data_IF_061367392269
#
_entry.id   IF_061367392269
#
_cell.length_a   1.000
_cell.length_b   1.000
_cell.length_c   1.000
_cell.angle_alpha   90.00
_cell.angle_beta   90.00
_cell.angle_gamma   90.00
#
_symmetry.space_group_name_H-M   'P 1'
#
loop_
_entity.id
_entity.type
_entity.pdbx_description
1 polymer ?
#
# COMPACT_ATOMS: atom_id res chain seq x y z
N UNK A 1 0.69 -11.14 -4.73
CA UNK A 1 -0.13 -12.39 -5.93
C UNK A 1 1.15 -12.28 -6.74
N UNK A 2 1.18 -11.26 -7.61
CA UNK A 2 1.97 -11.61 -8.79
C UNK A 2 3.48 -12.19 -9.36
N UNK A 3 4.08 -12.32 -8.66
CA UNK A 3 5.57 -12.44 -8.85
C UNK A 3 5.87 -13.87 -8.27
N UNK A 4 4.94 -14.75 -7.13
CA UNK A 4 5.06 -16.12 -7.26
C UNK A 4 4.95 -16.67 -8.97
N UNK A 5 3.20 -16.33 -9.35
CA UNK A 5 2.79 -17.18 -10.22
C UNK A 5 3.62 -16.89 -11.31
N UNK A 6 4.46 -16.03 -11.82
CA UNK A 6 5.43 -15.31 -12.72
C UNK A 6 6.59 -16.44 -12.80
N UNK A 7 7.05 -16.85 -11.22
CA UNK A 7 8.26 -17.89 -11.07
C UNK A 7 7.74 -19.20 -11.51
N UNK A 8 6.28 -19.73 -11.12
CA UNK A 8 5.73 -21.06 -11.72
C UNK A 8 5.55 -20.95 -12.97
N UNK A 9 4.87 -20.26 -13.99
CA UNK A 9 5.02 -20.18 -15.09
C UNK A 9 6.38 -20.13 -16.07
N UNK A 10 7.48 -19.67 -15.20
CA UNK A 10 8.92 -19.72 -15.60
C UNK A 10 9.34 -21.02 -15.58
N UNK A 11 8.82 -21.77 -14.46
CA UNK A 11 9.37 -23.00 -14.43
C UNK A 11 8.88 -24.31 -15.79
N UNK A 12 7.54 -23.73 -15.30
CA UNK A 12 6.61 -24.60 -16.86
C UNK A 12 7.24 -24.35 -18.08
N UNK A 13 8.09 -23.39 -17.84
CA UNK A 13 7.84 -23.10 -19.49
C UNK A 13 9.34 -23.45 -20.11
N UNK A 14 10.04 -24.12 -19.03
CA UNK A 14 10.95 -25.42 -19.35
C UNK A 14 10.65 -26.56 -20.13
N UNK A 15 9.26 -27.28 -19.53
CA UNK A 15 8.78 -27.75 -20.13
C UNK A 15 8.38 -27.95 -21.43
N UNK A 16 7.89 -27.05 -22.02
CA UNK A 16 7.93 -26.09 -23.57
C UNK A 16 9.33 -26.40 -24.23
N UNK A 17 10.46 -26.53 -23.56
CA UNK A 17 11.43 -26.41 -23.96
C UNK A 17 12.28 -24.78 -24.14
N UNK A 18 11.68 -24.02 -23.26
CA UNK A 18 12.17 -22.29 -23.12
C UNK A 18 13.19 -22.67 -22.34
N UNK A 19 14.90 -22.70 -22.99
CA UNK A 19 15.99 -22.48 -22.10
C UNK A 19 16.08 -21.15 -21.18
N UNK A 20 16.02 -20.70 -20.17
CA UNK A 20 16.23 -19.51 -19.41
C UNK A 20 17.04 -19.68 -18.95
N UNK A 21 18.60 -18.58 -19.62
CA UNK A 21 19.87 -19.01 -18.92
C UNK A 21 19.86 -18.35 -17.40
N UNK A 22 19.08 -17.26 -17.12
CA UNK A 22 19.72 -16.81 -15.66
C UNK A 22 17.93 -15.71 -15.19
N UNK A 23 17.82 -16.00 -14.43
CA UNK A 23 16.47 -15.65 -13.69
C UNK A 23 17.23 -14.61 -12.25
N UNK A 24 17.04 -12.96 -12.22
CA UNK A 24 16.76 -12.58 -11.45
C UNK A 24 15.63 -11.98 -11.01
N UNK A 25 15.77 -12.10 -9.60
CA UNK A 25 14.56 -11.09 -8.92
C UNK A 25 15.00 -9.85 -8.30
N UNK A 26 14.47 -8.58 -9.49
CA UNK A 26 14.77 -7.18 -8.94
C UNK A 26 13.43 -6.88 -8.33
N UNK A 27 13.67 -6.71 -6.71
CA UNK A 27 12.85 -6.17 -5.75
C UNK A 27 12.43 -4.61 -6.25
N UNK A 28 13.27 -3.83 -6.50
CA UNK A 28 12.95 -2.20 -6.85
C UNK A 28 12.15 -2.08 -7.62
N UNK A 29 12.38 -3.22 -8.80
CA UNK A 29 11.15 -2.96 -10.03
C UNK A 29 9.99 -3.22 -9.65
N UNK A 30 9.82 -4.51 -8.67
CA UNK A 30 8.61 -4.95 -8.64
C UNK A 30 7.55 -3.91 -7.61
N UNK A 31 8.52 -2.96 -6.34
CA UNK A 31 8.11 -2.15 -5.53
C UNK A 31 7.52 -1.16 -6.47
N UNK A 32 8.59 -0.26 -7.43
CA UNK A 32 8.18 0.74 -8.69
C UNK A 32 6.59 0.17 -8.89
N UNK A 33 6.43 -1.21 -9.64
CA UNK A 33 5.14 -1.10 -10.06
C UNK A 33 4.27 -1.36 -8.91
N UNK A 34 4.39 -1.95 -7.82
CA UNK A 34 3.05 -1.69 -6.82
C UNK A 34 2.74 -0.16 -6.51
N UNK A 35 1.89 0.12 -6.96
CA UNK A 35 0.99 1.45 -7.28
C UNK A 35 0.28 1.75 -6.07
N UNK A 36 0.74 1.71 -5.06
CA UNK A 36 0.38 1.79 -3.68
C UNK A 36 0.30 3.18 -3.37
N UNK A 37 1.09 4.29 -4.37
CA UNK A 37 1.08 5.37 -4.69
C UNK A 37 -0.31 6.42 -5.58
N UNK A 38 -0.63 5.31 -6.65
CA UNK A 38 -2.01 6.21 -7.83
C UNK A 38 -3.00 5.04 -6.39
N UNK A 39 -2.79 4.08 -5.72
CA UNK A 39 -3.83 3.68 -4.89
C UNK A 39 -4.76 4.98 -3.70
N UNK A 40 -3.30 5.36 -2.89
CA UNK A 40 -3.90 6.05 -2.36
C UNK A 40 -4.25 7.65 -2.99
N UNK A 41 -3.84 8.09 -4.08
CA UNK A 41 -4.24 9.14 -4.59
C UNK A 41 -5.94 8.77 -4.81
N UNK A 42 -6.66 7.91 -5.78
CA UNK A 42 -7.95 7.75 -6.14
C UNK A 42 -8.52 7.48 -4.61
N UNK A 43 -8.02 7.53 -3.60
CA UNK A 43 -8.96 6.75 -2.29
C UNK A 43 -8.95 8.61 -1.53
N UNK A 44 -7.95 9.46 -1.76
CA UNK A 44 -8.00 11.00 -1.28
C UNK A 44 -9.20 11.57 -2.52
N UNK A 45 -8.97 11.43 -3.65
CA UNK A 45 -9.53 11.93 -4.76
C UNK A 45 -11.23 11.61 -4.66
N UNK A 46 -11.51 10.14 -4.23
CA UNK A 46 -12.91 9.47 -3.66
C UNK A 46 -13.09 10.58 -2.51
N UNK A 47 -12.54 10.34 -1.61
CA UNK A 47 -12.76 11.10 0.09
C UNK A 47 -13.06 12.42 -0.38
N UNK A 48 -12.52 13.55 -1.32
CA UNK A 48 -12.67 14.88 -1.29
C UNK A 48 -13.66 15.10 -2.29
N UNK A 49 -14.18 13.67 -2.90
CA UNK A 49 -15.91 13.64 -4.12
C UNK A 49 -16.41 13.66 -2.66
N UNK A 50 -17.00 13.43 -2.15
CA UNK A 50 -17.68 13.20 -0.73
C UNK A 50 -18.20 14.09 0.08
N UNK A 51 -17.06 15.13 0.22
CA UNK A 51 -17.22 16.48 1.37
C UNK A 51 -16.38 15.85 2.63
N UNK A 52 -15.77 14.43 2.73
CA UNK A 52 -15.15 14.22 3.45
C UNK A 52 -13.80 14.90 3.70
N UNK A 53 -13.47 15.34 4.84
CA UNK A 53 -12.07 15.75 5.31
C UNK A 53 -11.11 14.95 5.68
N UNK A 54 -10.20 14.39 5.34
CA UNK A 54 -8.99 13.98 5.59
C UNK A 54 -8.34 14.60 6.73
N UNK A 55 -7.63 14.64 7.85
CA UNK A 55 -7.06 15.30 8.99
C UNK A 55 -5.83 14.50 9.53
N UNK A 56 -4.64 14.67 8.78
CA UNK A 56 -3.60 13.63 8.44
C UNK A 56 -2.76 14.19 10.24
N UNK A 57 -2.90 13.37 10.63
CA UNK A 57 -2.60 13.15 12.73
C UNK A 57 -2.57 12.48 13.35
N UNK A 58 -2.22 12.15 14.70
CA UNK A 58 -2.37 11.28 15.62
C UNK A 58 -3.98 11.80 16.24
N UNK A 59 -5.02 11.76 16.15
CA UNK A 59 -6.15 11.94 17.31
C UNK A 59 -6.10 11.58 18.38
N UNK A 60 -6.67 12.56 19.45
CA UNK A 60 -7.05 12.13 20.32
C UNK A 60 -8.22 12.72 21.07
N UNK A 61 -9.04 11.36 21.88
CA UNK A 61 -10.13 11.81 22.25
C UNK A 61 -10.18 12.79 23.18
N UNK A 62 -10.80 13.40 23.50
CA UNK A 62 -11.00 14.93 24.15
C UNK A 62 -12.51 14.90 24.94
N UNK A 63 -12.57 13.71 26.00
CA UNK A 63 -14.19 14.07 26.36
C UNK A 63 -14.52 15.30 27.33
N UNK A 64 -15.35 15.83 27.22
CA UNK A 64 -15.51 17.19 28.27
C UNK A 64 -15.43 16.28 29.67
N UNK A 65 -14.60 15.61 29.98
CA UNK A 65 -14.40 15.28 31.26
C UNK A 65 -12.85 15.45 31.53
N UNK A 66 -12.23 14.86 30.37
CA UNK A 66 -11.03 15.03 30.41
C UNK A 66 -9.95 16.92 30.46
N UNK A 67 -11.38 17.80 30.54
CA UNK A 67 -10.75 18.98 30.38
C UNK A 67 -10.73 19.76 31.86
N UNK A 68 -11.72 18.84 32.19
CA UNK A 68 -11.66 19.71 34.31
C UNK A 68 -10.83 19.23 34.74
N UNK A 69 -9.99 18.81 34.43
CA UNK A 69 -8.77 17.67 35.36
C UNK A 69 -7.51 18.71 34.91
N UNK A 70 -7.29 19.93 33.93
CA UNK A 70 -6.34 20.73 33.52
C UNK A 70 -6.54 21.59 33.95
N UNK A 71 -7.25 22.35 34.50
CA UNK A 71 -7.48 23.99 35.31
C UNK A 71 -7.08 23.92 36.51
N UNK A 72 -6.62 22.96 37.45
CA UNK A 72 -6.60 22.62 38.73
C UNK A 72 -5.11 22.51 39.14
N UNK A 73 -4.18 23.17 38.62
CA UNK A 73 -2.63 23.62 39.07
C UNK A 73 -2.02 24.82 38.13
#
# INVERSE_FOLDING_TARGET
>A
MACLEIYTYTQEAEEFGIKLEKLGFDYARMVKRGDLGKMMKNLEGLIASQLIKLIGGIGKFISLETQAMREDK
#
